data_IF_125426317925
#
_entry.id   IF_125426317925
#
_cell.length_a   1.000
_cell.length_b   1.000
_cell.length_c   1.000
_cell.angle_alpha   90.00
_cell.angle_beta   90.00
_cell.angle_gamma   90.00
#
_symmetry.space_group_name_H-M   'P 1'
#
loop_
_entity.id
_entity.type
_entity.pdbx_description
1 polymer ?
#
# COMPACT_ATOMS: atom_id res chain seq x y z
N UNK A 1 7.16 -4.46 -6.18
CA UNK A 1 7.26 -3.59 -5.00
C UNK A 1 5.61 -4.01 -4.34
N UNK A 2 5.51 -4.33 -3.14
CA UNK A 2 4.07 -4.39 -3.07
C UNK A 2 3.40 -3.00 -1.57
N UNK A 3 2.25 -2.80 -2.09
CA UNK A 3 1.67 -1.47 -1.46
C UNK A 3 1.24 -1.78 -1.00
N UNK A 4 0.90 -1.58 0.51
CA UNK A 4 -0.32 -1.25 1.54
C UNK A 4 -1.45 0.06 0.99
N UNK A 5 -2.76 -0.23 1.34
CA UNK A 5 -3.67 0.68 1.58
C UNK A 5 -3.66 1.78 1.84
N UNK A 6 -2.20 2.09 2.80
CA UNK A 6 -2.17 3.70 2.89
C UNK A 6 -1.32 4.31 2.25
N UNK A 7 -0.41 3.43 1.32
CA UNK A 7 0.47 4.14 0.31
C UNK A 7 -0.38 4.34 -0.61
N UNK A 8 -1.31 3.38 -1.04
CA UNK A 8 -1.92 3.83 -2.54
C UNK A 8 -3.23 4.87 -2.47
N UNK A 9 -3.63 5.43 -0.92
CA UNK A 9 -4.06 6.40 -0.80
C UNK A 9 -3.16 7.48 -0.97
N UNK A 10 -1.80 7.43 -0.77
CA UNK A 10 -0.84 8.58 -0.84
C UNK A 10 -0.52 8.81 -2.25
N UNK A 11 -0.71 8.12 -3.07
CA UNK A 11 -0.71 8.17 -4.70
C UNK A 11 -1.17 8.86 -5.26
N UNK A 12 -3.06 9.13 -4.95
CA UNK A 12 -4.44 9.51 -5.09
C UNK A 12 -4.53 10.63 -4.34
N UNK A 13 -3.91 10.69 -3.26
CA UNK A 13 -4.65 12.03 -2.25
C UNK A 13 -3.05 12.62 -1.91
N UNK A 14 -2.81 14.48 -2.15
CA UNK A 14 -1.99 14.95 -1.73
C UNK A 14 -1.58 15.05 0.19
N UNK A 15 -1.27 13.95 0.67
CA UNK A 15 -1.03 13.83 1.70
C UNK A 15 0.51 14.31 2.91
N UNK A 16 0.42 13.81 3.85
CA UNK A 16 1.82 14.40 4.09
C UNK A 16 3.20 12.98 3.55
N UNK A 17 3.47 12.69 2.87
CA UNK A 17 4.25 11.13 2.25
C UNK A 17 3.86 11.43 0.70
N UNK A 18 3.59 12.84 0.30
CA UNK A 18 3.79 13.45 -1.12
C UNK A 18 5.03 13.30 -1.94
N UNK A 19 5.65 13.64 -1.15
CA UNK A 19 7.53 13.58 -1.98
C UNK A 19 7.84 12.10 -2.30
N UNK A 20 7.14 11.19 -0.81
CA UNK A 20 7.77 9.74 -1.12
C UNK A 20 6.83 8.75 -2.12
N UNK A 21 5.50 9.24 -2.07
CA UNK A 21 4.14 8.94 -3.51
C UNK A 21 5.00 9.21 -5.17
N UNK A 22 5.12 10.74 -4.71
CA UNK A 22 6.21 11.42 -6.36
C UNK A 22 7.31 10.56 -6.80
N UNK A 23 7.72 9.77 -5.46
CA UNK A 23 9.67 8.88 -5.68
C UNK A 23 9.03 7.66 -6.27
N UNK A 24 8.24 7.57 -5.26
CA UNK A 24 7.59 5.51 -5.89
C UNK A 24 7.05 6.23 -7.80
N UNK A 25 6.13 6.78 -7.75
CA UNK A 25 5.50 7.12 -9.17
C UNK A 25 6.08 7.26 -10.10
N UNK A 26 7.66 7.82 -10.08
CA UNK A 26 8.62 7.92 -11.17
C UNK A 26 9.46 7.39 -11.13
N UNK A 27 9.69 6.07 -10.18
CA UNK A 27 10.22 4.60 -10.47
C UNK A 27 9.65 4.20 -11.09
N UNK A 28 7.95 3.78 -10.40
CA UNK A 28 7.07 2.95 -11.66
C UNK A 28 7.40 3.18 -13.02
N UNK A 29 6.87 5.15 -13.61
CA UNK A 29 6.70 5.16 -14.61
C UNK A 29 7.89 5.13 -15.32
N UNK A 30 9.33 5.11 -15.10
CA UNK A 30 10.45 5.11 -16.14
C UNK A 30 11.41 3.48 -16.03
N UNK A 31 10.49 2.64 -14.66
CA UNK A 31 10.90 1.55 -14.78
C UNK A 31 10.05 0.49 -15.87
N UNK A 32 10.11 -0.40 -16.73
CA UNK A 32 9.48 -0.98 -17.22
C UNK A 32 9.36 -2.48 -16.29
N UNK A 33 10.03 -2.43 -15.48
CA UNK A 33 10.36 -3.65 -14.48
C UNK A 33 10.00 -3.78 -13.14
N UNK A 34 9.61 -2.67 -12.77
CA UNK A 34 8.76 -2.04 -11.64
C UNK A 34 7.41 -2.20 -11.50
N UNK A 35 6.73 -3.34 -11.21
CA UNK A 35 5.52 -3.54 -10.74
C UNK A 35 4.92 -3.28 -9.29
N UNK A 36 4.13 -2.67 -9.53
CA UNK A 36 3.28 -2.22 -8.24
C UNK A 36 2.08 -3.41 -7.98
N UNK A 37 1.86 -4.08 -6.58
CA UNK A 37 1.51 -5.13 -6.46
C UNK A 37 0.65 -4.63 -4.97
N UNK A 38 -0.48 -5.12 -4.76
CA UNK A 38 -1.33 -4.76 -3.78
C UNK A 38 -1.90 -5.93 -3.56
N UNK A 39 -2.43 -6.27 -2.23
CA UNK A 39 -3.27 -7.65 -1.54
C UNK A 39 -4.81 -6.95 -2.42
N UNK A 40 -5.73 -8.11 -2.71
CA UNK A 40 -7.03 -8.43 -3.26
C UNK A 40 -7.69 -7.47 -2.53
N UNK A 41 -8.05 -7.38 -1.36
CA UNK A 41 -8.51 -6.19 -0.37
C UNK A 41 -7.89 -4.80 -0.61
N UNK A 42 -6.86 -4.16 -1.20
CA UNK A 42 -6.22 -2.98 -0.66
C UNK A 42 -6.97 -1.78 -1.55
N UNK A 43 -7.11 -1.93 -3.15
CA UNK A 43 -7.70 -1.04 -3.16
C UNK A 43 -9.84 -0.94 -2.57
N UNK A 44 -9.84 -2.15 -1.64
CA UNK A 44 -11.18 -1.82 -1.34
C UNK A 44 -11.18 -0.61 0.23
N UNK A 45 -9.65 -1.64 0.90
CA UNK A 45 -9.30 -0.38 2.22
C UNK A 45 -8.64 1.17 1.36
N UNK A 46 -8.13 1.39 0.20
CA UNK A 46 -7.87 2.89 -0.37
C UNK A 46 -9.38 3.20 -0.63
N UNK A 47 -9.92 2.87 -0.82
CA UNK A 47 -11.62 3.42 -1.32
C UNK A 47 -12.30 3.74 0.30
N UNK A 48 -12.43 3.14 1.01
CA UNK A 48 -12.34 2.93 2.37
C UNK A 48 -11.78 4.25 3.35
N UNK A 49 -10.67 4.59 2.94
CA UNK A 49 -9.89 5.91 3.92
C UNK A 49 -10.22 7.21 2.95
N UNK A 50 -10.45 6.76 1.92
CA UNK A 50 -10.77 8.39 0.55
C UNK A 50 -12.40 8.77 1.30
N UNK A 51 -12.98 7.74 1.31
CA UNK A 51 -14.39 7.88 1.45
C UNK A 51 -14.35 8.90 3.42
N UNK A 52 -13.66 8.32 4.51
CA UNK A 52 -13.32 9.02 5.45
C UNK A 52 -13.32 9.96 5.51
N UNK A 53 -12.11 10.52 4.52
CA UNK A 53 -11.60 11.50 4.38
C UNK A 53 -12.15 12.66 3.41
N UNK A 54 -13.24 12.13 3.04
CA UNK A 54 -14.33 12.89 2.13
C UNK A 54 -15.43 13.30 3.68
N UNK A 55 -15.87 12.24 4.31
CA UNK A 55 -17.25 12.24 5.34
C UNK A 55 -16.77 13.05 6.54
N UNK A 56 -15.19 13.44 6.65
CA UNK A 56 -14.75 14.32 7.36
C UNK A 56 -14.41 15.87 7.46
N UNK A 57 -14.78 15.96 5.94
CA UNK A 57 -14.27 17.34 5.11
C UNK A 57 -12.96 17.75 5.50
N UNK A 58 -12.18 16.81 4.98
CA UNK A 58 -10.69 16.80 4.57
C UNK A 58 -10.43 16.99 3.00
N UNK A 59 -11.40 16.05 2.60
CA UNK A 59 -11.77 15.96 0.69
C UNK A 59 -13.02 16.56 0.50
N UNK A 60 -13.01 17.10 -0.35
CA UNK A 60 -14.09 18.00 -1.27
C UNK A 60 -14.71 16.19 -1.70
N UNK A 61 -16.31 16.75 -1.74
CA UNK A 61 -16.48 14.95 -2.90
C UNK A 61 -15.87 15.32 -4.12
N UNK A 62 -15.80 16.27 -4.88
CA UNK A 62 -14.96 16.17 -5.81
C UNK A 62 -13.52 15.79 -5.94
N UNK A 63 -13.15 16.13 -4.85
CA UNK A 63 -11.48 15.52 -4.89
C UNK A 63 -11.42 14.10 -4.30
N UNK A 64 -12.74 13.45 -3.20
CA UNK A 64 -13.05 12.36 -3.29
C UNK A 64 -12.91 11.78 -4.22
N UNK A 65 -13.78 11.62 -5.53
CA UNK A 65 -14.25 11.60 -6.55
C UNK A 65 -12.86 10.91 -7.36
N UNK A 66 -11.96 11.95 -7.65
CA UNK A 66 -11.13 12.08 -8.30
C UNK A 66 -9.78 11.19 -7.66
N UNK A 67 -9.54 11.33 -6.54
CA UNK A 67 -9.17 9.98 -6.35
C UNK A 67 -9.60 8.68 -6.24
N UNK A 68 -10.77 8.42 -6.39
CA UNK A 68 -11.06 7.27 -6.53
C UNK A 68 -10.92 6.41 -7.66
N UNK A 69 -11.24 8.05 -8.99
CA UNK A 69 -10.55 7.75 -10.04
C UNK A 69 -9.23 7.55 -10.96
N UNK A 70 -8.54 7.87 -9.91
CA UNK A 70 -7.16 7.64 -9.84
C UNK A 70 -6.78 6.16 -9.54
N UNK A 71 -7.38 5.58 -8.43
CA UNK A 71 -7.08 4.74 -8.00
C UNK A 71 -7.52 3.45 -8.57
N UNK A 72 -9.17 3.40 -9.73
CA UNK A 72 -9.71 2.77 -10.52
C UNK A 72 -8.57 2.25 -12.09
N UNK A 73 -7.49 3.20 -12.02
CA UNK A 73 -6.39 3.61 -13.13
C UNK A 73 -5.06 2.91 -12.65
N UNK A 74 -4.65 2.63 -11.73
CA UNK A 74 -3.59 2.08 -11.34
C UNK A 74 -3.26 0.93 -12.28
N UNK A 75 -1.93 0.65 -12.95
CA UNK A 75 -1.88 -0.34 -13.11
C UNK A 75 -1.22 -1.27 -11.59
N UNK A 76 -2.06 -2.05 -11.11
CA UNK A 76 -1.86 -3.12 -10.22
C UNK A 76 -2.14 -4.21 -10.38
N UNK A 77 -1.10 -5.13 -10.32
CA UNK A 77 -1.18 -6.88 -9.66
C UNK A 77 -1.69 -7.22 -8.82
N UNK A 78 -3.22 -7.70 -8.68
CA UNK A 78 -3.74 -7.55 -7.66
C UNK A 78 -3.57 -9.46 -7.07
N UNK A 79 -2.81 -9.23 -5.60
CA UNK A 79 -2.49 -10.93 -5.05
C UNK A 79 -3.47 -11.35 -4.61
N UNK A 80 -3.95 -12.52 -4.94
CA UNK A 80 -5.02 -13.36 -4.51
C UNK A 80 -4.74 -14.23 -2.82
N UNK A 81 -5.82 -13.58 -2.76
CA UNK A 81 -6.04 -14.00 -0.63
C UNK A 81 -5.98 -15.97 -0.64
N UNK A 82 -6.46 -16.47 -1.36
CA UNK A 82 -6.83 -17.72 -1.41
C UNK A 82 -5.55 -18.48 -1.17
N UNK A 83 -4.19 -18.39 -2.01
CA UNK A 83 -3.15 -19.16 -1.50
C UNK A 83 -2.51 -18.83 -0.24
N UNK A 84 -2.47 -17.48 0.19
CA UNK A 84 -1.63 -16.66 1.26
C UNK A 84 -2.66 -16.97 2.62
N UNK A 85 -3.96 -17.75 2.18
CA UNK A 85 -4.47 -17.70 4.38
C UNK A 85 -4.13 -18.52 5.24
N UNK A 86 -3.01 -19.45 4.81
CA UNK A 86 -2.56 -20.32 5.77
C UNK A 86 -1.34 -19.50 6.61
N UNK A 87 -0.23 -18.53 5.42
CA UNK A 87 0.67 -17.63 6.14
C UNK A 87 -0.32 -16.28 6.77
N UNK A 88 -1.46 -15.89 6.24
CA UNK A 88 -1.66 -15.11 7.06
C UNK A 88 -2.08 -15.38 8.45
N UNK A 89 -3.46 -16.71 8.53
CA UNK A 89 -3.22 -17.08 9.83
C UNK A 89 -1.94 -17.18 10.37
N UNK A 90 -0.76 -17.72 10.23
CA UNK A 90 0.57 -18.40 10.76
C UNK A 90 0.71 -16.95 11.33
N UNK A 91 0.49 -15.76 11.07
CA UNK A 91 1.07 -13.90 11.42
C UNK A 91 0.02 -13.76 12.90
N UNK A 92 -1.08 -13.87 13.01
CA UNK A 92 -2.24 -13.88 13.34
C UNK A 92 -1.57 -13.33 15.08
N UNK A 93 -0.76 -13.42 15.49
CA UNK A 93 -0.30 -12.69 17.18
C UNK A 93 0.85 -11.25 16.75
N UNK A 94 0.71 -10.98 15.47
CA UNK A 94 1.23 -10.11 15.10
C UNK A 94 1.21 -9.17 14.06
N UNK A 95 -0.01 -9.56 13.58
CA UNK A 95 -0.59 -8.07 13.19
C UNK A 95 -2.27 -8.84 12.48
N UNK A 96 -2.96 -8.05 12.14
CA UNK A 96 -4.17 -8.32 11.72
C UNK A 96 -4.36 -9.17 10.13
N UNK A 97 -5.64 -9.70 10.00
CA UNK A 97 -5.34 -10.57 8.47
C UNK A 97 -4.96 -9.69 7.90
N UNK A 98 -5.75 -8.29 7.43
CA UNK A 98 -5.63 -7.78 6.70
C UNK A 98 -4.41 -6.95 6.26
N UNK A 99 -3.09 -6.46 7.62
CA UNK A 99 -1.81 -6.43 7.16
C UNK A 99 -1.38 -7.67 7.03
N UNK A 100 -1.37 -8.66 7.58
CA UNK A 100 -0.90 -10.09 7.15
C UNK A 100 -0.67 -10.75 5.80
N UNK A 101 -1.82 -10.06 4.96
CA UNK A 101 -2.18 -10.35 3.34
C UNK A 101 -1.24 -9.35 3.02
N UNK A 102 -1.23 -8.13 3.01
CA UNK A 102 0.26 -7.38 2.29
C UNK A 102 1.38 -7.95 2.60
N UNK A 103 1.77 -8.30 3.90
CA UNK A 103 2.99 -9.53 4.32
C UNK A 103 3.56 -10.40 3.68
N UNK A 104 2.02 -11.12 3.41
CA UNK A 104 2.26 -12.63 2.49
C UNK A 104 2.83 -12.53 1.27
N UNK A 105 1.86 -11.38 0.56
CA UNK A 105 2.00 -11.07 -0.71
C UNK A 105 3.62 -10.61 -0.79
N UNK A 106 4.04 -9.70 -0.34
CA UNK A 106 5.39 -9.21 -0.18
C UNK A 106 6.37 -10.42 -0.28
N UNK A 107 6.14 -11.54 0.63
CA UNK A 107 7.15 -13.04 0.75
C UNK A 107 6.50 -13.59 -0.56
N UNK A 108 5.65 -13.94 -0.65
CA UNK A 108 5.28 -14.57 -2.18
C UNK A 108 6.17 -14.30 -3.18
N UNK A 109 5.71 -12.62 -3.28
CA UNK A 109 6.60 -12.01 -4.81
C UNK A 109 8.73 -11.71 -4.54
N UNK A 110 8.73 -12.04 -3.21
CA UNK A 110 9.98 -11.68 -2.99
C UNK A 110 10.44 -10.18 -3.29
N UNK A 111 9.54 -9.56 -2.72
CA UNK A 111 9.64 -8.25 -3.21
C UNK A 111 9.37 -7.36 -1.85
N UNK A 112 9.53 -6.21 -1.36
CA UNK A 112 9.55 -5.36 0.16
C UNK A 112 8.45 -4.51 -0.13
N UNK A 113 7.96 -5.08 0.60
CA UNK A 113 6.04 -4.19 1.29
C UNK A 113 6.63 -2.63 1.87
N UNK A 114 5.77 -1.92 0.84
CA UNK A 114 5.51 -0.15 1.24
C UNK A 114 5.49 0.07 2.24
N UNK A 115 4.99 1.03 2.99
CA UNK A 115 4.12 1.45 3.42
C UNK A 115 4.23 2.86 4.39
N UNK A 116 3.72 3.51 5.03
CA UNK A 116 3.58 4.73 5.97
C UNK A 116 3.09 4.39 7.09
N UNK A 117 2.42 3.25 7.63
CA UNK A 117 2.30 2.16 8.85
C UNK A 117 3.36 1.85 9.57
N UNK A 118 3.64 2.88 10.42
CA UNK A 118 5.08 2.33 11.29
C UNK A 118 4.55 1.33 12.46
N UNK A 119 3.48 1.27 12.89
CA UNK A 119 3.19 -0.24 13.08
C UNK A 119 3.30 -0.93 12.46
N UNK A 120 2.67 -1.35 11.31
CA UNK A 120 2.91 -2.48 9.81
C UNK A 120 4.39 -2.78 9.89
N UNK A 121 5.23 -1.57 9.57
CA UNK A 121 6.70 -1.64 9.62
C UNK A 121 7.58 -2.25 10.64
N UNK A 122 7.11 -2.71 12.11
CA UNK A 122 7.47 -2.71 13.20
C UNK A 122 7.43 -4.15 13.25
N UNK A 123 5.70 -4.48 12.99
CA UNK A 123 5.66 -5.99 13.17
C UNK A 123 5.87 -6.90 11.67
N UNK A 124 6.27 -6.73 10.59
CA UNK A 124 6.97 -7.07 10.06
C UNK A 124 8.66 -7.22 9.92
N UNK A 125 8.87 -6.47 10.69
CA UNK A 125 10.80 -6.56 10.87
C UNK A 125 10.63 -7.26 12.09
N UNK A 126 9.59 -7.68 13.16
CA UNK A 126 9.57 -8.70 14.46
C UNK A 126 9.33 -10.30 13.55
N UNK A 127 8.68 -9.89 12.36
CA UNK A 127 8.67 -11.26 11.42
C UNK A 127 9.80 -11.74 10.27
N UNK A 128 10.75 -10.49 10.54
CA UNK A 128 11.79 -10.84 9.12
C UNK A 128 11.17 -10.59 7.63
N UNK A 129 10.24 -9.90 7.86
CA UNK A 129 9.57 -9.67 6.44
C UNK A 129 10.32 -8.31 5.80
N UNK A 130 10.84 -8.25 4.45
CA UNK A 130 11.24 -6.79 3.83
C UNK A 130 10.06 -5.75 4.05
N UNK A 131 10.37 -4.72 4.34
CA UNK A 131 9.86 -3.11 4.30
C UNK A 131 10.60 -1.99 4.07
N UNK A 132 10.01 -1.13 3.34
CA UNK A 132 10.32 -0.09 2.99
C UNK A 132 9.70 0.99 3.67
N UNK A 133 9.86 2.32 4.54
CA UNK A 133 9.06 3.09 4.28
C UNK A 133 8.40 3.91 2.98
N UNK A 134 7.63 4.69 3.03
CA UNK A 134 7.42 5.33 1.46
C UNK A 134 8.35 6.68 1.29
N UNK A 135 8.93 6.96 2.47
CA UNK A 135 9.08 8.40 2.22
C UNK A 135 11.17 8.20 2.30
N UNK A 136 11.67 6.37 2.32
CA UNK A 136 12.46 5.98 2.38
C UNK A 136 12.69 5.80 0.71
N UNK A 137 12.09 6.10 0.09
CA UNK A 137 12.04 6.27 -1.11
C UNK A 137 12.80 7.55 -2.07
N UNK A 138 12.28 8.43 -1.58
CA UNK A 138 13.33 9.97 -1.88
C UNK A 138 14.55 9.59 -1.59
N UNK A 139 15.20 10.29 -2.88
CA UNK A 139 16.57 10.36 -3.14
C UNK A 139 16.99 11.25 -2.69
N UNK A 140 18.11 10.79 -1.44
CA UNK A 140 18.87 11.17 -0.52
C UNK A 140 18.23 11.50 1.05
N UNK A 141 17.57 10.89 1.23
CA UNK A 141 16.14 10.79 2.59
C UNK A 141 17.32 9.90 3.49
#
# INVERSE_FOLDING_TARGET
MVADASVLVELVVAGRHRRGADSLLSRYGVSPTLTLISAAHGLVEAVSAVRRLTLRDVLTSEQGLAAVEWLSELDLVLDATAPRVRRIWSLRDRMSAYDAAYAAAAEAFGAPLVTVDERLLRACRDAAISTIHLDDLIPGH
#
